data_IF_942972561726
#
_entry.id   IF_942972561726
#
_cell.length_a   1.000
_cell.length_b   1.000
_cell.length_c   1.000
_cell.angle_alpha   90.00
_cell.angle_beta   90.00
_cell.angle_gamma   90.00
#
_symmetry.space_group_name_H-M   'P 1'
#
loop_
_entity.id
_entity.type
_entity.pdbx_description
1 polymer ?
#
# COMPACT_ATOMS: atom_id res chain seq x y z
N UNK A 1 -30.22 50.99 -27.41
CA UNK A 1 -29.27 50.24 -27.29
C UNK A 1 -29.22 49.54 -28.35
N UNK A 2 -28.62 49.36 -28.84
CA UNK A 2 -28.72 48.38 -30.27
C UNK A 2 -28.41 47.12 -30.26
N UNK A 3 -29.39 46.41 -30.62
CA UNK A 3 -29.71 45.07 -30.97
C UNK A 3 -28.32 44.44 -31.43
N UNK A 4 -27.68 45.06 -31.86
CA UNK A 4 -26.33 43.93 -32.72
C UNK A 4 -24.96 44.11 -32.05
N UNK A 5 -25.65 44.92 -30.73
CA UNK A 5 -24.53 44.67 -29.44
C UNK A 5 -24.79 43.79 -28.51
N UNK A 6 -26.05 43.32 -28.47
CA UNK A 6 -26.23 42.36 -27.61
C UNK A 6 -26.17 41.01 -27.80
N UNK A 7 -26.13 41.15 -29.45
CA UNK A 7 -26.04 39.80 -30.63
C UNK A 7 -24.34 39.52 -29.90
N UNK A 8 -23.68 40.46 -30.43
CA UNK A 8 -21.90 40.28 -30.16
C UNK A 8 -21.41 40.07 -28.81
N UNK A 9 -21.93 40.33 -27.71
CA UNK A 9 -22.00 39.92 -25.68
C UNK A 9 -22.14 38.59 -25.85
N UNK A 10 -23.29 38.37 -26.39
CA UNK A 10 -23.94 36.43 -26.33
C UNK A 10 -22.72 35.79 -26.97
N UNK A 11 -22.35 36.15 -28.31
CA UNK A 11 -21.63 35.05 -28.79
C UNK A 11 -20.07 35.11 -28.28
N UNK A 12 -19.62 36.03 -27.28
CA UNK A 12 -18.00 36.35 -26.57
C UNK A 12 -18.04 35.41 -25.43
N UNK A 13 -19.63 35.63 -24.68
CA UNK A 13 -19.98 34.67 -23.43
C UNK A 13 -20.06 33.54 -23.86
N UNK A 14 -20.67 32.85 -24.89
CA UNK A 14 -20.75 31.44 -25.03
C UNK A 14 -19.59 30.82 -25.61
N UNK A 15 -18.96 31.27 -26.11
CA UNK A 15 -17.61 31.22 -26.61
C UNK A 15 -16.60 30.62 -25.48
N UNK A 16 -16.66 31.78 -24.11
CA UNK A 16 -15.58 31.51 -23.11
C UNK A 16 -16.42 30.60 -22.63
N UNK A 17 -17.77 29.89 -22.35
CA UNK A 17 -17.89 28.93 -21.39
C UNK A 17 -17.21 27.64 -22.42
N UNK A 18 -17.60 27.35 -23.57
CA UNK A 18 -16.75 26.33 -24.38
C UNK A 18 -15.53 25.79 -24.33
N UNK A 19 -14.41 27.35 -24.08
CA UNK A 19 -13.06 26.77 -23.47
C UNK A 19 -12.76 26.24 -21.93
N UNK A 20 -14.27 27.07 -20.97
CA UNK A 20 -13.74 26.62 -19.41
C UNK A 20 -14.34 25.07 -19.67
N UNK A 21 -15.17 24.44 -20.06
CA UNK A 21 -15.78 23.10 -20.21
C UNK A 21 -14.51 22.43 -20.63
N UNK A 22 -13.67 22.56 -21.56
CA UNK A 22 -13.08 21.45 -22.41
C UNK A 22 -11.66 21.48 -21.44
N UNK A 23 -10.99 22.47 -21.16
CA UNK A 23 -10.46 22.26 -19.70
C UNK A 23 -10.45 21.57 -18.37
N UNK A 24 -12.07 21.80 -18.35
CA UNK A 24 -12.54 20.74 -17.03
C UNK A 24 -12.31 19.50 -17.34
N UNK A 25 -12.77 18.84 -18.40
CA UNK A 25 -12.79 17.24 -18.64
C UNK A 25 -11.44 16.98 -18.99
N UNK A 26 -10.27 17.87 -19.04
CA UNK A 26 -8.87 17.17 -19.19
C UNK A 26 -8.26 17.30 -17.16
N UNK A 27 -8.62 18.78 -16.42
CA UNK A 27 -8.26 18.87 -15.27
C UNK A 27 -9.32 17.68 -13.85
N UNK A 28 -10.25 17.28 -14.48
CA UNK A 28 -10.62 15.87 -14.29
C UNK A 28 -9.55 14.76 -14.77
N UNK A 29 -8.00 15.43 -14.29
CA UNK A 29 -6.96 14.09 -13.82
C UNK A 29 -7.69 12.78 -12.84
N UNK A 30 -7.57 12.11 -13.40
CA UNK A 30 -7.24 10.41 -12.91
C UNK A 30 -6.82 10.61 -11.34
N UNK A 31 -8.14 11.30 -10.68
CA UNK A 31 -7.56 10.75 -9.41
C UNK A 31 -7.78 8.96 -9.10
N UNK A 32 -6.71 8.68 -10.12
CA UNK A 32 -6.66 7.11 -10.18
C UNK A 32 -6.24 6.74 -8.84
N UNK A 33 -7.29 6.63 -7.74
CA UNK A 33 -7.05 5.71 -6.25
C UNK A 33 -6.00 4.90 -6.58
N UNK A 34 -5.49 5.50 -5.82
CA UNK A 34 -3.58 4.38 -6.34
C UNK A 34 -3.98 3.38 -5.41
N UNK A 35 -4.14 2.27 -6.51
CA UNK A 35 -4.45 0.98 -6.31
C UNK A 35 -2.78 0.34 -5.79
N UNK A 36 -3.00 0.25 -4.35
CA UNK A 36 -2.12 -0.02 -3.87
C UNK A 36 -1.61 -1.71 -3.83
N UNK A 37 -0.71 -1.70 -5.12
CA UNK A 37 -0.28 -3.08 -5.08
C UNK A 37 0.71 -3.65 -4.32
N UNK A 38 0.54 -4.00 -3.09
CA UNK A 38 1.54 -3.97 -2.13
C UNK A 38 2.43 -5.41 -2.78
N UNK A 39 3.81 -5.07 -3.01
CA UNK A 39 4.82 -6.25 -3.32
C UNK A 39 5.86 -6.35 -2.97
N UNK A 40 6.52 -7.85 -2.98
CA UNK A 40 7.17 -8.42 -2.06
C UNK A 40 8.13 -8.37 -2.93
N UNK A 41 9.61 -7.87 -2.53
CA UNK A 41 10.84 -8.36 -3.48
C UNK A 41 11.42 -9.93 -2.57
N UNK A 42 12.15 -10.70 -3.98
CA UNK A 42 12.39 -11.60 -3.48
C UNK A 42 14.01 -11.34 -4.13
N UNK A 43 14.81 -11.74 -2.91
CA UNK A 43 16.45 -11.52 -3.14
C UNK A 43 17.18 -12.87 -2.97
N UNK A 44 18.11 -13.35 -4.27
CA UNK A 44 18.52 -14.04 -3.93
C UNK A 44 19.79 -13.98 -3.09
N UNK A 45 20.26 -14.60 -2.33
CA UNK A 45 21.70 -14.29 -0.99
C UNK A 45 21.63 -15.61 -0.02
N UNK A 46 22.60 -15.20 0.35
CA UNK A 46 22.88 -16.21 1.29
C UNK A 46 23.41 -15.44 2.15
N UNK A 47 23.41 -13.82 2.43
CA UNK A 47 23.38 -13.30 3.42
C UNK A 47 22.03 -12.45 4.24
N UNK A 48 21.92 -12.34 5.15
CA UNK A 48 20.78 -11.62 5.97
C UNK A 48 20.97 -10.23 5.08
N UNK A 49 20.10 -9.97 5.15
CA UNK A 49 19.56 -7.90 4.32
C UNK A 49 18.35 -7.10 5.44
N UNK A 50 19.37 -6.22 5.75
CA UNK A 50 18.57 -5.25 6.40
C UNK A 50 17.96 -4.56 5.50
N UNK A 51 16.45 -4.37 5.35
CA UNK A 51 16.07 -3.48 4.29
C UNK A 51 15.34 -1.94 4.84
N UNK A 52 15.46 -1.26 4.11
CA UNK A 52 15.15 -0.23 4.88
C UNK A 52 14.60 1.07 3.76
N UNK A 53 13.74 1.63 4.05
CA UNK A 53 12.72 2.92 3.59
C UNK A 53 13.97 3.82 2.75
N UNK A 54 13.38 5.08 2.10
CA UNK A 54 14.36 6.14 1.39
C UNK A 54 14.77 7.10 2.65
N UNK A 55 14.05 6.82 3.36
CA UNK A 55 14.73 8.15 4.57
C UNK A 55 15.86 7.27 5.38
N UNK A 56 16.25 6.40 5.42
CA UNK A 56 17.02 5.15 5.92
C UNK A 56 16.54 4.36 7.63
N UNK A 57 14.93 4.70 7.42
CA UNK A 57 14.53 3.42 8.47
C UNK A 57 14.55 2.08 8.36
N UNK A 58 14.67 1.30 9.34
CA UNK A 58 14.79 0.05 9.10
C UNK A 58 13.65 -0.41 9.21
N UNK A 59 12.98 -1.34 7.73
CA UNK A 59 11.56 -1.84 7.58
C UNK A 59 11.48 -3.49 8.13
N UNK A 60 12.87 -3.93 7.56
CA UNK A 60 12.65 -5.54 7.84
C UNK A 60 14.40 -5.95 7.80
N UNK A 61 14.06 -6.89 8.69
CA UNK A 61 15.70 -8.25 8.55
C UNK A 61 15.21 -9.47 8.13
N UNK A 62 15.61 -9.41 6.60
CA UNK A 62 15.20 -10.47 6.06
C UNK A 62 16.63 -11.59 6.10
N UNK A 63 16.00 -12.67 6.60
CA UNK A 63 16.85 -14.09 6.88
C UNK A 63 16.55 -14.94 6.06
N UNK A 64 17.83 -15.37 5.14
CA UNK A 64 17.62 -16.11 3.70
C UNK A 64 17.22 -17.63 4.10
N UNK A 65 16.45 -18.43 3.20
CA UNK A 65 15.88 -19.84 3.52
C UNK A 65 16.23 -20.08 1.89
N UNK A 66 17.00 -21.37 2.11
CA UNK A 66 17.50 -21.64 0.58
C UNK A 66 17.93 -21.11 0.22
N UNK A 67 18.69 -20.01 0.45
CA UNK A 67 19.54 -19.01 -0.42
C UNK A 67 18.61 -18.13 -1.46
N UNK A 68 17.55 -17.51 -0.60
CA UNK A 68 16.63 -16.66 -1.20
C UNK A 68 15.73 -16.35 0.48
N UNK A 69 15.91 -14.83 0.32
CA UNK A 69 15.15 -13.89 1.40
C UNK A 69 13.93 -12.95 0.47
N UNK A 70 12.81 -12.85 1.87
CA UNK A 70 11.99 -12.21 0.81
C UNK A 70 11.40 -11.41 1.72
N UNK A 71 11.27 -9.99 1.10
CA UNK A 71 10.43 -9.43 2.11
C UNK A 71 8.93 -9.71 2.21
N UNK A 72 8.49 -8.59 3.39
CA UNK A 72 6.94 -8.64 3.44
C UNK A 72 6.95 -7.54 2.30
N UNK A 73 5.41 -7.43 2.36
CA UNK A 73 4.74 -6.62 1.08
C UNK A 73 5.11 -4.90 1.20
N UNK A 74 5.11 -4.33 0.03
CA UNK A 74 6.24 -3.13 0.35
C UNK A 74 5.26 -2.34 -0.57
N UNK A 75 4.87 -0.92 -0.10
CA UNK A 75 4.77 -0.09 -1.00
C UNK A 75 4.98 0.51 -2.37
N UNK A 76 4.67 1.05 -3.08
CA UNK A 76 5.86 1.86 -3.98
C UNK A 76 6.43 2.86 -3.48
N UNK A 77 7.60 2.98 -3.97
CA UNK A 77 8.59 3.73 -3.28
C UNK A 77 10.04 3.02 -3.41
N UNK A 78 10.99 4.17 -3.06
CA UNK A 78 12.71 3.70 -2.95
C UNK A 78 12.84 3.03 -1.36
N UNK A 79 13.57 2.08 -1.78
CA UNK A 79 14.16 1.27 -0.90
C UNK A 79 15.67 0.96 -0.93
N UNK A 80 16.65 0.44 0.45
CA UNK A 80 18.05 0.43 0.83
C UNK A 80 17.98 -0.98 1.04
N UNK A 81 18.21 -2.14 0.12
CA UNK A 81 19.21 -3.33 1.07
C UNK A 81 20.12 -3.33 1.04
N UNK A 82 20.76 -3.72 2.50
CA UNK A 82 21.80 -3.79 3.04
C UNK A 82 22.27 -5.29 3.16
N UNK A 83 23.64 -5.43 2.56
CA UNK A 83 24.14 -6.79 3.69
C UNK A 83 25.61 -6.20 3.89
N UNK A 84 26.27 -7.35 4.34
CA UNK A 84 27.65 -7.39 4.54
C UNK A 84 28.37 -7.17 3.78
N UNK A 85 28.18 -7.72 2.01
CA UNK A 85 28.88 -7.38 1.11
C UNK A 85 28.69 -5.86 0.21
N UNK A 86 27.13 -5.65 0.80
CA UNK A 86 27.31 -3.75 0.56
C UNK A 86 25.95 -3.73 0.26
N UNK A 87 25.40 -2.42 -0.59
CA UNK A 87 24.08 -1.85 -0.28
C UNK A 87 23.87 -1.47 -1.36
N UNK A 88 22.30 -1.94 -1.60
CA UNK A 88 21.89 -1.91 -3.11
C UNK A 88 20.24 -1.11 -2.99
N UNK A 89 20.44 0.01 -3.73
CA UNK A 89 18.93 1.17 -4.30
C UNK A 89 17.56 0.01 -4.88
N UNK A 90 17.10 0.05 -4.65
CA UNK A 90 15.91 -0.24 -5.23
C UNK A 90 13.94 0.57 -5.53
N UNK A 91 14.18 0.44 -6.46
CA UNK A 91 12.84 1.26 -6.71
C UNK A 91 11.94 0.47 -7.40
N UNK A 92 10.61 0.54 -6.14
CA UNK A 92 9.63 -0.35 -6.33
C UNK A 92 8.19 0.79 -7.62
N UNK A 93 7.96 0.35 -8.55
CA UNK A 93 7.21 0.98 -9.48
C UNK A 93 5.88 0.66 -9.24
N UNK A 94 4.86 2.05 -9.22
CA UNK A 94 3.36 1.96 -9.52
C UNK A 94 2.66 0.53 -10.71
N UNK A 95 3.56 0.59 -12.13
CA UNK A 95 3.42 -0.25 -12.91
C UNK A 95 3.93 -1.81 -12.66
N UNK A 96 4.45 -2.23 -11.25
CA UNK A 96 4.72 -3.18 -10.29
C UNK A 96 6.39 -3.59 -11.26
N UNK A 97 6.38 -3.03 -12.04
CA UNK A 97 8.30 -3.06 -11.85
C UNK A 97 9.71 -2.86 -11.18
N UNK A 98 10.59 -3.36 -11.01
CA UNK A 98 11.63 -2.62 -10.13
C UNK A 98 12.78 -2.92 -10.83
N UNK A 99 13.21 -1.55 -10.21
CA UNK A 99 14.73 -1.14 -11.00
C UNK A 99 15.61 -1.22 -9.80
N UNK A 100 16.58 -1.67 -10.14
CA UNK A 100 17.70 -1.81 -8.88
C UNK A 100 19.15 -0.80 -9.49
N UNK A 101 19.37 -0.34 -8.10
CA UNK A 101 20.78 0.39 -8.94
C UNK A 101 21.82 0.21 -7.75
N UNK A 102 22.98 -0.41 -8.27
CA UNK A 102 24.19 -0.57 -7.48
C UNK A 102 24.74 -1.83 -8.12
N UNK A 103 25.65 -2.68 -8.15
CA UNK A 103 26.25 -4.01 -8.20
C UNK A 103 26.45 -4.97 -7.14
N UNK A 104 26.40 -4.68 -6.02
CA UNK A 104 26.64 -5.64 -5.04
C UNK A 104 25.51 -6.74 -5.42
N UNK A 105 26.08 -7.98 -6.04
CA UNK A 105 25.49 -9.39 -5.87
C UNK A 105 24.32 -9.79 -6.47
N UNK A 106 23.90 -8.90 -7.33
CA UNK A 106 22.53 -8.90 -7.98
C UNK A 106 22.52 -9.47 -10.05
N UNK A 107 23.65 -10.04 -10.09
CA UNK A 107 23.64 -10.21 -11.41
C UNK A 107 23.52 -12.24 -10.98
N UNK A 108 23.17 -12.79 -10.99
CA UNK A 108 22.13 -13.98 -11.94
C UNK A 108 20.74 -14.48 -11.19
N UNK A 109 19.51 -14.57 -12.05
CA UNK A 109 18.41 -14.61 -12.02
C UNK A 109 17.38 -14.07 -10.65
N UNK A 110 17.86 -12.90 -10.63
CA UNK A 110 16.59 -11.63 -9.48
C UNK A 110 15.43 -11.77 -10.28
N UNK A 111 14.62 -12.97 -9.82
CA UNK A 111 13.18 -12.75 -10.26
C UNK A 111 11.86 -12.11 -9.43
N UNK A 112 11.71 -10.87 -9.66
CA UNK A 112 10.81 -10.30 -9.27
C UNK A 112 9.20 -10.87 -9.57
N UNK A 113 9.13 -11.36 -8.05
CA UNK A 113 7.78 -12.35 -8.29
C UNK A 113 7.08 -11.11 -7.93
N UNK A 114 5.80 -10.57 -8.89
CA UNK A 114 5.29 -9.83 -8.37
C UNK A 114 3.97 -10.77 -8.46
N UNK A 115 3.25 -10.46 -6.79
CA UNK A 115 2.18 -11.38 -7.28
C UNK A 115 0.85 -11.05 -7.97
N UNK A 116 0.31 -11.57 -8.65
CA UNK A 116 -0.34 -11.28 -9.74
C UNK A 116 -1.80 -11.50 -9.08
N UNK A 117 -1.94 -11.34 -8.12
CA UNK A 117 -3.18 -11.25 -7.22
C UNK A 117 -3.25 -9.58 -6.75
N UNK A 118 -4.46 -8.98 -6.99
CA UNK A 118 -4.95 -7.74 -6.61
C UNK A 118 -5.04 -7.75 -4.91
N UNK A 119 -4.33 -6.96 -4.14
CA UNK A 119 -4.08 -7.04 -2.95
C UNK A 119 -4.29 -5.66 -2.16
N UNK A 120 -4.60 -5.59 -1.02
CA UNK A 120 -5.06 -4.70 -0.03
C UNK A 120 -4.49 -4.51 1.02
N UNK A 121 -5.41 -2.90 2.22
CA UNK A 121 -4.39 -3.26 3.47
C UNK A 121 -5.39 -3.12 4.15
N UNK A 122 -5.82 -3.91 5.57
CA UNK A 122 -6.90 -3.51 6.42
C UNK A 122 -5.49 -2.71 7.60
N UNK A 123 -5.84 -1.48 8.03
CA UNK A 123 -5.53 -1.31 9.60
C UNK A 123 -6.80 -1.00 10.40
N UNK A 124 -6.67 -1.32 11.74
CA UNK A 124 -7.23 -1.52 13.08
C UNK A 124 -6.84 -0.25 14.30
N UNK A 125 -7.68 0.52 14.24
CA UNK A 125 -7.13 1.56 15.43
C UNK A 125 -8.03 1.42 16.58
N UNK A 126 -7.43 1.61 17.57
CA UNK A 126 -8.53 1.00 18.80
C UNK A 126 -7.46 1.69 19.96
N UNK A 127 -8.10 1.52 21.01
CA UNK A 127 -7.95 2.40 22.28
C UNK A 127 -7.13 0.77 22.95
N UNK A 128 -5.94 1.14 23.54
CA UNK A 128 -5.27 -0.18 24.51
C UNK A 128 -5.87 -0.40 25.63
N UNK A 129 -5.91 -1.47 25.88
CA UNK A 129 -6.77 -1.67 27.74
C UNK A 129 -5.86 -2.71 28.30
N UNK A 130 -5.09 -3.57 27.68
CA UNK A 130 -4.34 -4.62 27.73
C UNK A 130 -2.95 -4.47 27.14
N UNK A 131 -1.91 -5.15 27.41
CA UNK A 131 -0.72 -5.49 27.05
C UNK A 131 -0.46 -5.85 25.64
N UNK A 132 -1.87 -6.72 25.40
CA UNK A 132 -1.14 -7.80 24.25
C UNK A 132 -2.31 -7.67 23.28
N UNK A 133 -3.05 -7.77 22.14
CA UNK A 133 -3.78 -7.98 21.04
C UNK A 133 -3.59 -8.80 20.13
N UNK A 134 -4.06 -9.70 20.12
CA UNK A 134 -3.94 -10.60 18.78
C UNK A 134 -5.50 -10.93 18.16
N UNK A 135 -5.21 -9.96 16.86
CA UNK A 135 -5.76 -9.75 15.76
C UNK A 135 -6.03 -10.59 14.47
N UNK A 136 -6.94 -11.45 14.55
CA UNK A 136 -7.24 -12.28 13.20
C UNK A 136 -7.68 -11.52 11.96
N UNK A 137 -7.31 -11.61 10.40
CA UNK A 137 -8.32 -11.60 9.45
C UNK A 137 -8.62 -12.41 8.87
N UNK A 138 -10.08 -13.24 8.68
CA UNK A 138 -10.06 -14.41 8.28
C UNK A 138 -11.32 -14.46 6.95
N UNK A 139 -11.11 -15.09 5.81
CA UNK A 139 -11.95 -15.16 4.84
C UNK A 139 -11.19 -15.84 3.49
N UNK A 140 -12.35 -16.36 2.62
CA UNK A 140 -11.23 -16.63 1.55
C UNK A 140 -10.62 -17.82 1.24
N UNK A 141 -10.61 -18.61 2.58
CA UNK A 141 -9.55 -19.48 3.40
C UNK A 141 -8.43 -19.18 3.85
N UNK A 142 -8.24 -17.63 3.46
CA UNK A 142 -6.90 -17.08 3.99
C UNK A 142 -7.08 -16.81 5.43
N UNK A 143 -6.11 -16.92 6.68
CA UNK A 143 -5.91 -16.27 7.80
C UNK A 143 -4.82 -15.88 7.59
N UNK A 144 -5.12 -14.30 8.09
CA UNK A 144 -3.93 -13.27 8.65
C UNK A 144 -3.97 -13.41 10.34
N UNK A 145 -2.89 -13.45 10.99
CA UNK A 145 -2.74 -12.88 12.39
C UNK A 145 -1.59 -11.45 12.55
N UNK A 146 -2.07 -11.11 13.31
CA UNK A 146 -0.87 -10.21 14.08
C UNK A 146 -1.53 -9.66 15.44
N UNK A 147 0.17 -9.91 16.16
CA UNK A 147 0.21 -9.58 17.36
C UNK A 147 0.82 -8.49 17.83
N UNK A 148 0.62 -7.62 18.56
CA UNK A 148 0.99 -6.30 18.84
C UNK A 148 0.62 -6.19 20.33
N UNK A 149 1.95 -5.32 20.86
CA UNK A 149 2.21 -4.96 22.39
C UNK A 149 1.65 -3.35 22.22
N UNK A 150 1.05 -3.30 23.20
CA UNK A 150 0.72 -1.86 23.32
C UNK A 150 0.90 -0.82 24.94
N UNK A 151 0.98 0.13 25.33
CA UNK A 151 0.64 0.58 25.95
C UNK A 151 -0.37 1.05 26.96
N UNK A 152 -1.24 0.11 27.85
CA UNK A 152 -2.27 0.91 28.39
C UNK A 152 -2.99 1.91 28.67
N UNK A 153 -3.72 2.54 28.14
CA UNK A 153 -4.41 3.65 27.56
C UNK A 153 -4.24 4.50 26.58
N UNK A 154 -3.05 3.91 25.40
CA UNK A 154 -2.27 4.63 24.43
C UNK A 154 -3.51 4.21 23.34
N UNK A 155 -3.47 5.32 22.10
CA UNK A 155 -3.91 4.99 20.75
C UNK A 155 -2.96 3.53 20.18
N UNK A 156 -3.51 2.69 19.72
CA UNK A 156 -3.04 1.87 19.14
C UNK A 156 -3.28 1.28 17.49
N UNK A 157 -2.33 0.84 16.51
CA UNK A 157 -2.91 0.23 15.27
C UNK A 157 -2.04 -0.99 14.96
N UNK A 158 -2.83 -1.36 14.27
CA UNK A 158 -2.72 -2.90 13.69
C UNK A 158 -2.63 -3.22 12.28
N UNK A 159 -2.09 -3.69 11.75
CA UNK A 159 -2.07 -3.64 10.27
C UNK A 159 -1.86 -4.88 9.31
N UNK A 160 -2.71 -5.55 8.47
CA UNK A 160 -2.91 -6.81 7.66
C UNK A 160 -2.54 -5.82 6.39
N UNK A 161 -0.90 -5.93 5.88
CA UNK A 161 -0.56 -5.85 4.26
C UNK A 161 -0.94 -7.40 3.33
N UNK A 162 -1.36 -7.48 2.29
CA UNK A 162 -1.42 -8.22 1.27
C UNK A 162 -2.62 -8.85 1.54
N UNK A 163 -3.82 -8.09 1.94
CA UNK A 163 -5.11 -8.71 1.69
C UNK A 163 -5.62 -9.20 0.34
N UNK A 164 -5.95 -10.20 0.17
CA UNK A 164 -6.41 -10.24 -1.31
C UNK A 164 -7.78 -10.08 -1.33
N UNK A 165 -8.29 -9.31 -2.16
CA UNK A 165 -9.13 -8.69 -2.52
C UNK A 165 -10.66 -9.57 -2.31
N UNK A 166 -11.39 -9.54 -1.34
CA UNK A 166 -12.33 -10.56 -0.92
C UNK A 166 -13.27 -9.68 0.72
N UNK A 167 -14.30 -10.81 1.04
CA UNK A 167 -14.59 -10.40 2.65
C UNK A 167 -14.16 -10.89 3.58
N UNK A 168 -13.94 -10.58 4.58
CA UNK A 168 -13.17 -10.94 5.75
C UNK A 168 -13.50 -10.57 7.34
N UNK A 169 -13.83 -11.47 7.94
CA UNK A 169 -14.23 -11.06 9.19
C UNK A 169 -12.68 -10.83 10.38
N UNK A 170 -12.90 -9.36 10.79
CA UNK A 170 -11.81 -8.95 11.54
C UNK A 170 -11.92 -9.90 13.02
N UNK A 171 -11.19 -10.53 13.52
CA UNK A 171 -11.18 -11.17 14.80
C UNK A 171 -10.11 -10.28 15.85
N UNK A 172 -10.69 -10.38 17.24
CA UNK A 172 -9.37 -9.81 18.10
C UNK A 172 -9.83 -11.01 19.30
N UNK A 173 -8.37 -11.42 19.69
CA UNK A 173 -8.62 -12.42 21.20
C UNK A 173 -9.36 -13.57 20.84
N UNK A 174 -10.31 -14.11 19.83
CA UNK A 174 -11.09 -15.17 19.73
C UNK A 174 -12.64 -14.46 19.31
N UNK A 175 -12.89 -13.44 19.66
CA UNK A 175 -14.36 -13.37 19.06
C UNK A 175 -14.06 -12.17 17.62
N UNK A 176 -15.41 -12.03 16.98
CA UNK A 176 -15.54 -12.06 15.57
C UNK A 176 -16.20 -10.37 16.14
N UNK A 177 -15.52 -9.32 15.17
CA UNK A 177 -15.70 -7.87 15.38
C UNK A 177 -16.29 -7.49 14.33
N UNK A 178 -16.10 -7.57 13.17
CA UNK A 178 -17.01 -6.73 12.03
C UNK A 178 -16.53 -7.54 11.01
N UNK A 179 -17.33 -7.55 9.50
CA UNK A 179 -16.85 -7.58 8.51
C UNK A 179 -16.69 -6.66 7.40
N UNK A 180 -15.37 -7.14 6.86
CA UNK A 180 -15.04 -6.32 5.72
C UNK A 180 -14.43 -6.49 4.77
N UNK A 181 -14.89 -5.36 3.57
CA UNK A 181 -14.36 -5.88 2.22
C UNK A 181 -13.25 -4.94 1.48
N UNK A 182 -12.37 -5.39 1.20
CA UNK A 182 -11.00 -5.45 0.25
C UNK A 182 -11.29 -5.70 -0.95
N UNK A 183 -11.26 -4.48 -1.38
CA UNK A 183 -11.62 -4.61 -2.97
C UNK A 183 -11.14 -3.71 -3.69
N UNK A 184 -10.98 -3.17 -5.52
CA UNK A 184 -10.54 -2.26 -6.13
C UNK A 184 -10.86 -0.85 -5.37
N UNK A 185 -12.23 -1.00 -5.44
CA UNK A 185 -13.03 0.70 -4.82
C UNK A 185 -12.32 0.81 -3.59
N UNK A 186 -12.05 -0.50 -2.33
CA UNK A 186 -11.66 0.17 -1.12
C UNK A 186 -10.11 -1.05 -0.84
N UNK A 187 -9.05 -0.26 -1.61
CA UNK A 187 -8.00 -1.54 -1.26
C UNK A 187 -7.25 -1.00 0.05
N UNK A 188 -7.39 0.39 0.73
CA UNK A 188 -7.06 0.59 2.22
C UNK A 188 -8.24 0.85 2.99
N UNK A 189 -8.39 -0.13 4.14
CA UNK A 189 -9.47 0.35 4.89
C UNK A 189 -8.99 0.58 6.24
N UNK A 190 -9.83 1.40 6.92
CA UNK A 190 -8.92 1.91 8.20
C UNK A 190 -10.55 1.15 8.80
N UNK A 191 -10.34 0.59 9.96
CA UNK A 191 -11.51 -0.10 10.65
C UNK A 191 -11.02 0.70 12.62
N UNK A 192 -11.74 1.26 12.61
CA UNK A 192 -11.68 2.28 14.06
C UNK A 192 -13.13 1.49 14.93
N UNK A 193 -12.13 0.49 15.66
CA UNK A 193 -13.01 -0.21 16.70
C UNK A 193 -13.10 0.83 18.11
N UNK A 194 -14.39 1.44 18.06
CA UNK A 194 -14.75 2.41 19.02
C UNK A 194 -15.30 1.20 20.47
N UNK A 195 -15.57 1.73 21.31
CA UNK A 195 -15.63 1.10 22.88
C UNK A 195 -16.83 0.24 22.17
N UNK A 196 -16.97 -1.74 23.23
CA UNK A 196 -18.10 -2.31 23.12
C UNK A 196 -18.34 -1.46 24.17
#
# INVERSE_FOLDING_TARGET
MNRTILRCLCACLLMGIATVVVAGVFAAQRNEKKVYVWQSIRFATQEPIELYDENGALLQLLEPTDGIAVSKLLPQGAYLAQTQSGTTRLYLHDDRSVTVEGSFGYADGATVHLSKEKTGCVAVEFLARQEFYTFYLKGQGVTKKQTIRTGIGSKAKCEFVGVTYGTYTLWRDGEALTSLKVSEETPILTVALARP
#
